data_IF_981574372304
#
_entry.id   IF_981574372304
#
_cell.length_a   1.000
_cell.length_b   1.000
_cell.length_c   1.000
_cell.angle_alpha   90.00
_cell.angle_beta   90.00
_cell.angle_gamma   90.00
#
_symmetry.space_group_name_H-M   'P 1'
#
loop_
_entity.id
_entity.type
_entity.pdbx_description
1 polymer ?
#
# COMPACT_ATOMS: atom_id res chain seq x y z
N UNK A 1 -52.38 -11.78 -14.39
CA UNK A 1 -52.87 -11.04 -13.00
C UNK A 1 -51.59 -10.86 -12.17
N UNK A 2 -51.24 -9.64 -11.87
CA UNK A 2 -51.57 -8.52 -12.35
C UNK A 2 -50.84 -7.00 -12.82
N UNK A 3 -50.96 -6.47 -13.16
CA UNK A 3 -50.73 -4.76 -13.57
C UNK A 3 -49.73 -4.37 -13.09
N UNK A 4 -48.72 -3.89 -13.63
CA UNK A 4 -47.37 -2.53 -12.91
C UNK A 4 -48.00 -1.48 -13.06
N UNK A 5 -49.55 -1.02 -12.61
CA UNK A 5 -49.65 0.16 -12.71
C UNK A 5 -49.75 1.28 -11.93
N UNK A 6 -49.54 0.93 -10.20
CA UNK A 6 -50.09 1.22 -9.09
C UNK A 6 -48.72 1.10 -8.30
N UNK A 7 -47.49 2.19 -8.54
CA UNK A 7 -46.96 2.97 -7.83
C UNK A 7 -46.40 4.00 -7.89
N UNK A 8 -48.14 4.88 -8.56
CA UNK A 8 -47.78 6.44 -8.49
C UNK A 8 -48.92 6.81 -6.77
N UNK A 9 -48.17 6.58 -5.85
CA UNK A 9 -48.31 7.76 -4.89
C UNK A 9 -47.34 7.62 -3.61
N UNK A 10 -46.75 8.96 -3.64
CA UNK A 10 -45.80 9.15 -2.36
C UNK A 10 -44.98 9.88 -2.39
N UNK A 11 -44.31 11.28 -3.20
CA UNK A 11 -43.96 12.19 -3.39
C UNK A 11 -43.70 12.48 -1.73
N UNK A 12 -42.56 12.56 -0.97
CA UNK A 12 -42.36 12.61 0.23
C UNK A 12 -42.26 14.23 0.04
N UNK A 13 -43.31 15.06 0.42
CA UNK A 13 -43.31 16.41 0.51
C UNK A 13 -41.97 16.37 1.55
N UNK A 14 -41.24 17.67 1.30
CA UNK A 14 -40.48 17.66 2.57
C UNK A 14 -41.37 19.15 2.81
N UNK A 15 -42.43 18.47 3.61
CA UNK A 15 -43.22 20.14 4.65
C UNK A 15 -41.87 19.97 6.21
N UNK A 16 -40.94 21.14 5.89
CA UNK A 16 -40.93 21.62 7.54
C UNK A 16 -40.89 23.03 7.44
N UNK A 17 -41.90 23.60 8.36
CA UNK A 17 -42.72 24.54 9.15
C UNK A 17 -41.48 25.29 9.12
N UNK A 18 -41.50 26.80 8.60
CA UNK A 18 -41.06 27.66 9.30
C UNK A 18 -41.28 29.34 8.72
N UNK A 19 -42.81 30.31 8.34
CA UNK A 19 -42.67 31.38 8.89
C UNK A 19 -44.16 31.77 8.76
N UNK A 20 -45.32 31.35 9.83
CA UNK A 20 -46.07 32.26 9.85
C UNK A 20 -45.18 34.24 10.08
N UNK A 21 -46.25 35.27 9.79
CA UNK A 21 -46.54 36.32 10.45
C UNK A 21 -45.20 37.05 9.64
N UNK A 22 -44.90 37.73 8.35
CA UNK A 22 -45.27 38.81 7.39
C UNK A 22 -46.07 39.89 6.80
N UNK A 23 -46.85 40.34 8.14
CA UNK A 23 -47.60 41.50 7.62
C UNK A 23 -47.06 42.30 6.97
N UNK A 24 -47.88 43.47 6.18
CA UNK A 24 -47.60 44.19 5.13
C UNK A 24 -46.67 45.23 5.60
N UNK A 25 -45.77 45.24 5.53
CA UNK A 25 -45.39 46.27 5.57
C UNK A 25 -43.51 46.77 4.63
N UNK A 26 -43.99 47.83 3.64
CA UNK A 26 -42.37 48.26 2.69
C UNK A 26 -41.16 47.49 2.13
N UNK A 27 -41.12 46.98 0.67
CA UNK A 27 -39.70 47.44 0.16
C UNK A 27 -38.52 47.46 0.79
N UNK A 28 -37.81 46.41 1.41
CA UNK A 28 -36.23 46.03 0.47
C UNK A 28 -35.54 44.94 1.20
N UNK A 29 -35.20 44.32 0.55
CA UNK A 29 -33.99 43.28 0.68
C UNK A 29 -34.66 41.62 0.80
N UNK A 30 -35.09 41.17 -0.31
CA UNK A 30 -35.23 39.97 -0.60
C UNK A 30 -34.19 39.07 -0.83
N UNK A 31 -32.96 38.62 0.32
CA UNK A 31 -32.13 38.17 0.50
C UNK A 31 -32.48 36.98 -0.38
N UNK A 32 -30.92 36.47 -1.73
CA UNK A 32 -31.06 35.11 -2.20
C UNK A 32 -30.45 34.06 -1.38
N UNK A 33 -31.58 33.84 -1.38
CA UNK A 33 -31.45 32.46 -0.50
C UNK A 33 -30.78 31.25 -1.71
N UNK A 34 -29.56 31.55 -2.06
CA UNK A 34 -28.67 30.40 -2.76
C UNK A 34 -28.56 29.19 -1.60
N UNK A 35 -30.01 28.49 -2.53
CA UNK A 35 -29.63 27.08 -2.09
C UNK A 35 -28.33 26.18 -2.40
N UNK A 36 -27.44 26.07 -1.74
CA UNK A 36 -26.31 25.05 -1.73
C UNK A 36 -26.97 23.84 -2.39
N UNK A 37 -26.69 23.49 -3.63
CA UNK A 37 -26.65 22.53 -4.21
C UNK A 37 -26.82 20.89 -3.10
N UNK A 38 -27.60 20.82 -2.95
CA UNK A 38 -28.70 19.26 -2.37
C UNK A 38 -28.04 18.24 -3.55
N UNK A 39 -26.53 17.76 -3.27
CA UNK A 39 -26.41 16.43 -4.25
C UNK A 39 -27.27 15.86 -4.71
N UNK A 40 -27.13 16.21 -6.38
CA UNK A 40 -28.64 15.49 -7.13
C UNK A 40 -28.08 13.54 -7.55
N UNK A 41 -28.95 12.93 -7.67
CA UNK A 41 -29.12 11.53 -7.96
C UNK A 41 -28.52 11.75 -9.62
N UNK A 42 -27.49 11.51 -9.87
CA UNK A 42 -27.65 12.08 -11.28
C UNK A 42 -28.37 10.81 -12.32
N UNK A 43 -27.53 9.39 -12.16
CA UNK A 43 -28.85 8.45 -13.26
C UNK A 43 -28.43 7.36 -11.26
N UNK A 44 -29.65 6.69 -11.94
CA UNK A 44 -29.88 4.93 -11.11
C UNK A 44 -30.13 4.19 -12.84
N UNK A 45 -29.39 3.13 -12.74
CA UNK A 45 -30.00 2.05 -13.06
C UNK A 45 -29.64 0.69 -12.48
N UNK A 46 -30.89 -0.14 -12.70
CA UNK A 46 -30.64 -1.46 -12.48
C UNK A 46 -30.03 -2.26 -13.44
N UNK A 47 -28.98 -2.50 -12.86
CA UNK A 47 -27.92 -3.74 -13.63
C UNK A 47 -28.07 -5.32 -13.80
N UNK A 48 -29.03 -6.09 -14.80
CA UNK A 48 -29.51 -6.94 -14.59
C UNK A 48 -28.82 -8.41 -14.63
N UNK A 49 -28.76 -9.25 -13.95
CA UNK A 49 -27.51 -10.55 -13.75
C UNK A 49 -27.60 -10.97 -14.91
N UNK A 50 -26.33 -11.16 -16.24
CA UNK A 50 -26.54 -12.12 -17.21
C UNK A 50 -26.47 -13.44 -17.27
N UNK A 51 -27.19 -14.24 -17.45
CA UNK A 51 -26.20 -15.47 -17.74
C UNK A 51 -25.40 -15.86 -17.96
N UNK A 52 -24.79 -16.35 -17.81
CA UNK A 52 -23.31 -17.30 -18.21
C UNK A 52 -23.06 -18.80 -18.22
N UNK A 53 -22.37 -19.52 -18.75
CA UNK A 53 -21.90 -20.71 -19.29
C UNK A 53 -20.47 -20.66 -18.34
N UNK A 54 -19.96 -21.47 -17.48
CA UNK A 54 -18.70 -21.59 -17.10
C UNK A 54 -17.89 -22.45 -17.60
N UNK A 55 -17.13 -22.05 -18.33
CA UNK A 55 -16.23 -22.99 -19.60
C UNK A 55 -15.57 -23.33 -18.58
N UNK A 56 -15.07 -24.89 -18.59
CA UNK A 56 -13.53 -24.99 -18.34
C UNK A 56 -12.29 -24.45 -19.34
N UNK A 57 -11.25 -24.27 -18.50
CA UNK A 57 -9.73 -23.39 -19.12
C UNK A 57 -9.39 -24.64 -19.89
N UNK A 58 -8.88 -24.92 -21.11
CA UNK A 58 -8.27 -25.77 -21.73
C UNK A 58 -6.80 -25.58 -21.13
N UNK A 59 -6.44 -26.77 -20.46
CA UNK A 59 -4.58 -26.97 -19.64
C UNK A 59 -3.81 -27.81 -20.64
N UNK A 60 -2.69 -26.91 -20.30
CA UNK A 60 -1.40 -27.57 -20.95
C UNK A 60 -1.01 -28.86 -20.17
N UNK A 61 -0.43 -29.75 -21.78
CA UNK A 61 -0.12 -31.09 -21.50
C UNK A 61 1.54 -30.97 -20.40
N UNK A 62 1.48 -31.82 -19.66
CA UNK A 62 2.92 -31.65 -18.80
C UNK A 62 3.91 -32.70 -19.12
N UNK A 63 5.05 -32.38 -19.35
CA UNK A 63 5.43 -31.09 -18.21
C UNK A 63 5.97 -29.79 -18.69
N UNK A 64 5.48 -28.48 -17.93
CA UNK A 64 5.21 -27.30 -18.04
C UNK A 64 6.29 -26.65 -17.20
N UNK A 65 6.96 -25.68 -17.99
CA UNK A 65 7.87 -24.60 -17.00
C UNK A 65 6.99 -23.75 -17.68
N UNK A 66 6.44 -22.99 -15.73
CA UNK A 66 5.91 -21.75 -15.81
C UNK A 66 6.54 -20.85 -14.83
N UNK A 67 6.66 -19.24 -15.40
CA UNK A 67 7.09 -18.43 -14.41
C UNK A 67 5.92 -17.58 -13.39
N UNK A 68 6.03 -18.03 -11.84
CA UNK A 68 5.00 -17.81 -10.69
C UNK A 68 5.78 -16.90 -10.14
N UNK A 69 4.82 -15.99 -9.32
CA UNK A 69 5.63 -15.57 -8.17
C UNK A 69 5.11 -16.58 -7.03
N UNK A 70 6.49 -17.35 -6.78
CA UNK A 70 7.08 -17.95 -5.37
C UNK A 70 7.15 -17.09 -4.05
N UNK A 71 5.95 -17.42 -3.10
CA UNK A 71 6.21 -17.20 -1.70
C UNK A 71 7.60 -17.30 -0.95
N UNK A 72 8.32 -16.75 -1.08
CA UNK A 72 9.65 -16.57 -0.21
C UNK A 72 9.80 -16.11 0.99
N UNK A 73 8.95 -15.34 1.55
CA UNK A 73 8.90 -14.98 2.67
C UNK A 73 7.83 -14.45 3.11
N UNK A 74 7.04 -14.63 4.52
CA UNK A 74 5.47 -14.06 4.92
C UNK A 74 5.82 -13.67 6.30
N UNK A 75 5.36 -12.63 6.89
CA UNK A 75 5.53 -11.93 8.31
C UNK A 75 4.50 -11.36 8.85
N UNK A 76 4.26 -10.92 9.96
CA UNK A 76 3.46 -10.37 10.62
C UNK A 76 4.60 -9.06 11.65
N UNK A 77 4.31 -7.74 11.79
CA UNK A 77 5.24 -6.93 11.79
C UNK A 77 4.46 -6.55 12.86
N UNK A 78 5.21 -5.81 14.06
CA UNK A 78 4.69 -4.92 14.83
C UNK A 78 5.08 -3.67 14.68
N UNK A 79 4.55 -2.05 14.63
CA UNK A 79 4.91 -1.13 14.78
C UNK A 79 4.22 -0.19 15.39
N UNK A 80 4.96 0.06 16.64
CA UNK A 80 4.47 1.01 17.85
C UNK A 80 4.70 2.58 17.32
N UNK A 81 3.35 3.25 17.45
CA UNK A 81 3.28 4.68 16.68
C UNK A 81 2.96 5.31 18.10
N UNK A 82 3.65 6.98 18.08
CA UNK A 82 2.86 7.94 18.78
C UNK A 82 2.96 9.07 17.67
N UNK A 83 1.65 9.40 18.04
CA UNK A 83 1.20 10.54 17.15
C UNK A 83 1.02 11.61 17.95
N UNK A 84 1.60 12.94 17.84
CA UNK A 84 0.55 13.98 18.32
C UNK A 84 0.05 15.31 17.33
N UNK A 85 -1.13 15.73 17.20
CA UNK A 85 -1.96 15.95 16.37
C UNK A 85 -2.96 17.12 17.09
N UNK A 86 -2.49 18.63 16.53
CA UNK A 86 -3.14 19.47 16.89
C UNK A 86 -4.22 19.90 15.86
N UNK A 87 -5.62 19.86 16.27
CA UNK A 87 -6.80 20.03 15.27
C UNK A 87 -6.74 21.30 14.47
N UNK A 88 -7.24 21.51 13.43
CA UNK A 88 -7.84 23.01 13.07
C UNK A 88 -7.78 24.00 14.16
N UNK A 89 -9.08 23.19 14.45
CA UNK A 89 -10.18 24.08 15.69
C UNK A 89 -10.02 23.07 17.03
N UNK A 90 -10.46 23.82 18.22
CA UNK A 90 -10.94 22.64 19.80
C UNK A 90 -11.93 22.03 19.29
N UNK A 91 -11.85 21.26 19.48
CA UNK A 91 -13.44 20.26 19.86
C UNK A 91 -13.63 19.60 20.95
N UNK A 92 -14.79 19.44 21.08
CA UNK A 92 -15.45 18.98 22.46
C UNK A 92 -15.58 17.66 22.70
N UNK A 93 -15.77 16.56 21.08
CA UNK A 93 -16.18 15.59 21.03
C UNK A 93 -15.25 14.79 19.98
N UNK A 94 -14.33 13.98 19.80
CA UNK A 94 -13.72 13.31 18.42
C UNK A 94 -15.27 12.03 18.62
N UNK A 95 -15.99 12.35 17.38
CA UNK A 95 -17.13 11.35 17.08
C UNK A 95 -16.81 10.01 16.39
N UNK A 96 -15.46 10.13 15.40
CA UNK A 96 -15.18 8.76 15.06
C UNK A 96 -13.50 9.08 14.25
N UNK A 97 -12.36 8.33 14.23
CA UNK A 97 -11.47 8.29 13.47
C UNK A 97 -11.48 7.36 12.44
N UNK A 98 -11.74 7.40 10.94
CA UNK A 98 -11.38 5.67 10.34
C UNK A 98 -9.65 6.03 10.06
N UNK A 99 -9.45 5.02 9.99
CA UNK A 99 -7.59 4.48 10.02
C UNK A 99 -7.50 3.82 8.55
N UNK A 100 -6.67 3.85 7.56
CA UNK A 100 -6.42 3.26 6.59
C UNK A 100 -4.85 2.82 6.81
N UNK A 101 -4.15 1.90 6.40
CA UNK A 101 -2.49 1.72 6.63
C UNK A 101 -2.34 1.72 5.06
N UNK A 102 -1.10 2.10 4.62
CA UNK A 102 -0.53 2.14 3.08
C UNK A 102 0.79 2.11 3.34
N UNK A 103 1.33 1.13 2.54
CA UNK A 103 3.12 0.73 2.68
C UNK A 103 3.57 1.79 1.15
N UNK A 104 4.51 2.55 1.77
CA UNK A 104 4.98 3.37 0.11
C UNK A 104 6.37 2.49 0.06
N UNK A 105 7.38 1.64 0.61
CA UNK A 105 8.24 1.20 0.60
C UNK A 105 7.96 -0.80 1.29
N UNK A 106 8.34 -1.44 0.88
CA UNK A 106 8.56 -2.58 1.66
C UNK A 106 9.65 -3.45 0.41
N UNK A 107 11.29 -3.33 0.72
CA UNK A 107 12.19 -3.86 0.27
C UNK A 107 12.92 -4.77 1.05
N UNK A 108 13.41 -6.12 0.76
CA UNK A 108 13.92 -7.16 0.98
C UNK A 108 15.41 -7.05 0.50
N UNK A 109 16.31 -7.16 1.48
CA UNK A 109 18.45 -7.21 0.87
C UNK A 109 18.41 -8.11 1.58
N UNK A 110 18.25 -9.50 0.30
CA UNK A 110 18.03 -11.15 0.30
C UNK A 110 19.55 -11.53 1.15
N UNK A 111 20.54 -11.03 1.26
CA UNK A 111 21.80 -12.04 2.10
C UNK A 111 22.19 -10.90 3.35
N UNK A 112 21.34 -9.86 3.94
CA UNK A 112 21.52 -8.93 4.81
C UNK A 112 21.33 -9.43 6.61
N UNK A 113 20.89 -10.98 6.59
CA UNK A 113 20.66 -11.76 7.48
C UNK A 113 21.88 -13.16 7.69
N UNK A 114 21.28 -14.27 8.50
CA UNK A 114 21.84 -15.34 8.53
C UNK A 114 22.14 -15.87 7.57
N UNK A 115 23.34 -16.33 7.06
CA UNK A 115 23.82 -17.03 6.01
C UNK A 115 24.35 -18.45 6.65
N UNK A 116 24.07 -20.07 6.55
CA UNK A 116 24.27 -21.38 7.11
C UNK A 116 24.97 -21.67 5.93
N UNK A 117 26.23 -22.20 6.11
CA UNK A 117 26.68 -23.22 4.87
C UNK A 117 26.85 -22.26 3.45
N UNK A 118 26.74 -21.42 3.35
CA UNK A 118 26.72 -20.68 2.22
C UNK A 118 24.90 -19.90 1.42
N UNK A 119 23.96 -20.37 2.48
CA UNK A 119 22.91 -20.68 2.11
C UNK A 119 22.14 -19.62 3.23
N UNK A 120 21.35 -18.45 2.11
CA UNK A 120 21.02 -17.32 3.09
C UNK A 120 19.58 -18.38 3.65
N UNK A 121 19.35 -17.73 4.84
CA UNK A 121 18.15 -18.47 6.34
C UNK A 121 17.29 -16.97 6.07
N UNK A 122 18.04 -16.04 6.23
CA UNK A 122 17.11 -14.76 6.73
C UNK A 122 17.74 -14.15 5.82
N UNK A 123 16.66 -12.71 5.98
CA UNK A 123 16.80 -11.58 5.28
C UNK A 123 16.39 -9.85 5.80
N UNK A 124 17.02 -9.03 5.73
CA UNK A 124 16.34 -7.66 6.39
C UNK A 124 15.60 -7.30 5.25
N UNK A 125 14.18 -6.69 5.85
CA UNK A 125 13.02 -6.47 4.97
C UNK A 125 12.57 -5.00 5.15
N UNK A 126 13.34 -3.86 4.80
CA UNK A 126 13.20 -2.54 4.97
C UNK A 126 11.32 -1.84 4.56
N UNK A 127 10.98 -1.55 5.57
CA UNK A 127 9.25 -1.03 5.41
C UNK A 127 9.45 0.13 5.41
N UNK A 128 8.39 0.99 4.91
CA UNK A 128 8.44 2.10 5.34
C UNK A 128 6.28 2.45 4.58
N UNK A 129 5.89 3.80 5.42
CA UNK A 129 4.17 3.37 5.11
C UNK A 129 3.87 5.27 5.89
N UNK A 130 2.37 4.77 5.74
CA UNK A 130 1.63 5.66 6.97
C UNK A 130 0.37 4.97 7.30
N UNK A 131 -0.17 5.23 8.16
CA UNK A 131 -1.86 5.13 8.73
C UNK A 131 -2.51 6.82 8.42
N UNK A 132 -3.29 6.85 6.93
CA UNK A 132 -3.91 7.68 6.91
C UNK A 132 -5.30 7.71 8.10
N UNK A 133 -5.56 8.93 8.77
CA UNK A 133 -6.63 8.96 9.60
C UNK A 133 -7.51 10.17 9.05
N UNK A 134 -8.74 9.69 8.87
CA UNK A 134 -10.02 10.63 8.55
C UNK A 134 -10.59 11.24 10.61
N UNK A 135 -10.17 11.99 11.00
CA UNK A 135 -10.59 12.38 11.91
C UNK A 135 -12.20 13.18 11.89
N UNK A 136 -12.86 12.93 12.90
CA UNK A 136 -14.15 13.81 12.70
C UNK A 136 -14.72 14.33 14.18
N UNK A 137 -14.86 15.04 14.51
CA UNK A 137 -14.99 15.94 15.84
C UNK A 137 -15.93 16.96 15.59
N UNK A 138 -16.47 16.88 16.91
CA UNK A 138 -17.72 18.19 17.13
C UNK A 138 -16.70 19.56 17.97
N UNK A 139 -17.52 20.21 17.38
CA UNK A 139 -16.56 21.92 18.02
C UNK A 139 -17.78 22.00 19.42
N UNK A 140 -18.06 23.79 19.76
CA UNK A 140 -18.80 23.48 20.45
C UNK A 140 -18.78 25.94 20.37
N UNK A 141 -19.64 25.46 19.29
CA UNK A 141 -20.01 27.00 18.92
C UNK A 141 -20.42 27.96 19.89
N UNK A 142 -21.78 27.04 20.13
CA UNK A 142 -23.10 28.15 21.02
C UNK A 142 -23.09 27.23 22.29
N UNK A 143 -22.62 28.12 23.20
CA UNK A 143 -22.62 27.71 24.45
C UNK A 143 -23.83 28.24 25.34
N UNK A 144 -25.06 27.59 25.91
CA UNK A 144 -26.13 28.54 27.23
C UNK A 144 -26.12 27.47 28.24
N UNK A 145 -26.64 27.82 29.17
CA UNK A 145 -26.75 27.27 30.51
C UNK A 145 -26.82 25.75 30.71
N UNK A 146 -27.78 25.17 29.54
CA UNK A 146 -28.29 23.30 29.33
C UNK A 146 -27.91 23.15 28.44
N UNK A 147 -27.43 24.03 26.99
CA UNK A 147 -27.14 23.33 25.73
C UNK A 147 -25.83 23.59 25.67
N UNK A 148 -25.06 23.28 24.62
CA UNK A 148 -24.16 23.07 23.13
C UNK A 148 -24.26 22.81 22.12
N UNK A 149 -24.34 23.67 21.50
CA UNK A 149 -24.15 23.12 19.76
C UNK A 149 -23.22 23.77 18.99
N UNK A 150 -22.90 22.57 18.39
CA UNK A 150 -21.51 23.10 17.27
C UNK A 150 -21.56 22.10 15.72
N UNK A 151 -20.80 22.54 15.08
CA UNK A 151 -20.20 21.93 13.72
C UNK A 151 -20.09 20.16 13.88
N UNK A 152 -19.85 19.51 12.97
CA UNK A 152 -19.50 18.25 12.90
C UNK A 152 -18.30 18.68 11.89
N UNK A 153 -17.09 18.94 11.83
CA UNK A 153 -16.21 18.55 11.16
C UNK A 153 -14.89 17.54 10.86
N UNK A 154 -14.18 17.62 9.72
CA UNK A 154 -13.30 16.79 9.60
C UNK A 154 -11.90 16.86 9.50
N UNK A 155 -10.97 16.67 9.79
CA UNK A 155 -8.99 16.33 9.86
C UNK A 155 -8.82 15.01 9.19
N UNK A 156 -8.64 15.15 8.05
CA UNK A 156 -7.65 14.14 7.48
C UNK A 156 -5.97 14.26 7.32
N UNK A 157 -5.30 13.12 7.83
CA UNK A 157 -4.04 12.95 8.31
C UNK A 157 -3.15 12.21 7.81
N UNK A 158 -2.01 11.95 7.27
CA UNK A 158 -1.00 10.40 7.76
C UNK A 158 0.25 10.96 8.33
N UNK A 159 -0.03 9.55 8.97
CA UNK A 159 0.98 9.43 10.44
C UNK A 159 2.20 8.62 9.56
N UNK A 160 3.01 8.86 9.52
CA UNK A 160 4.08 8.29 8.87
C UNK A 160 4.93 7.04 9.75
N UNK A 161 5.00 5.57 9.26
CA UNK A 161 5.95 4.49 9.76
C UNK A 161 6.99 4.33 8.82
N UNK A 162 8.28 3.84 9.48
CA UNK A 162 9.84 3.20 9.17
C UNK A 162 9.74 1.83 9.94
N UNK A 163 9.95 0.58 10.13
CA UNK A 163 11.18 -0.34 10.25
C UNK A 163 11.83 -0.89 9.75
N UNK A 164 12.50 -1.84 10.20
CA UNK A 164 13.22 -2.83 9.86
C UNK A 164 12.71 -4.25 9.67
N UNK A 165 12.59 -5.30 10.01
CA UNK A 165 12.76 -6.60 10.54
C UNK A 165 13.34 -7.68 9.19
N UNK A 166 13.61 -8.79 10.66
CA UNK A 166 14.47 -9.95 10.10
C UNK A 166 13.19 -10.79 9.48
N UNK A 167 13.51 -11.29 8.49
CA UNK A 167 12.15 -12.51 7.78
C UNK A 167 12.89 -13.82 7.12
N UNK A 168 12.34 -15.16 7.58
CA UNK A 168 12.78 -15.86 7.53
C UNK A 168 12.41 -16.67 6.27
N UNK A 169 13.56 -17.23 5.09
CA UNK A 169 12.72 -17.67 4.09
C UNK A 169 12.11 -19.27 4.24
N UNK A 170 10.78 -19.04 3.89
CA UNK A 170 9.86 -20.29 3.31
C UNK A 170 10.78 -21.19 2.21
N UNK A 171 11.02 -20.26 1.20
CA UNK A 171 11.63 -20.95 0.21
C UNK A 171 13.10 -19.53 -0.50
N UNK A 172 14.15 -19.92 -0.53
CA UNK A 172 15.19 -19.21 -0.82
C UNK A 172 14.75 -18.60 -2.27
N UNK A 173 15.19 -17.23 -2.02
CA UNK A 173 15.63 -16.29 -3.12
C UNK A 173 16.08 -16.88 -4.40
N UNK A 174 16.04 -16.59 -5.90
CA UNK A 174 16.89 -16.81 -6.63
C UNK A 174 17.73 -15.72 -6.59
N UNK A 175 18.82 -16.14 -6.63
CA UNK A 175 19.86 -14.49 -6.97
C UNK A 175 20.75 -14.91 -7.56
N UNK A 176 21.55 -13.66 -8.24
CA UNK A 176 22.39 -14.24 -9.04
C UNK A 176 23.74 -12.98 -8.88
N UNK A 177 24.71 -13.36 -8.63
CA UNK A 177 25.76 -13.08 -8.30
C UNK A 177 26.72 -12.27 -9.94
N UNK A 178 26.91 -11.12 -10.22
CA UNK A 178 28.22 -11.03 -11.32
C UNK A 178 29.30 -11.83 -11.38
N UNK A 179 29.45 -12.46 -12.14
CA UNK A 179 30.84 -13.84 -12.24
C UNK A 179 32.05 -12.78 -11.94
N UNK A 180 32.80 -13.07 -11.99
CA UNK A 180 34.44 -12.43 -11.94
C UNK A 180 34.91 -12.15 -12.98
N UNK A 181 35.11 -11.22 -13.71
CA UNK A 181 35.70 -10.83 -15.32
C UNK A 181 36.53 -11.83 -15.45
N UNK A 182 36.63 -12.30 -16.54
CA UNK A 182 37.37 -13.58 -17.23
C UNK A 182 38.33 -13.21 -18.07
N UNK A 183 39.69 -12.77 -17.92
CA UNK A 183 40.55 -12.41 -18.76
C UNK A 183 41.22 -13.79 -19.81
N UNK A 184 40.97 -13.51 -21.29
CA UNK A 184 41.52 -14.40 -22.50
C UNK A 184 42.85 -14.50 -22.76
N UNK A 185 43.71 -15.34 -22.23
CA UNK A 185 44.90 -15.16 -22.64
C UNK A 185 45.33 -16.02 -24.33
N UNK A 186 45.54 -15.49 -25.00
CA UNK A 186 46.27 -15.58 -26.64
C UNK A 186 47.37 -15.76 -26.63
N UNK A 187 48.31 -16.49 -27.07
CA UNK A 187 49.68 -16.13 -27.87
C UNK A 187 49.60 -15.22 -28.73
N UNK A 188 50.67 -14.53 -28.54
CA UNK A 188 50.99 -13.45 -29.63
C UNK A 188 51.77 -14.00 -30.88
N UNK A 189 51.31 -13.59 -31.69
CA UNK A 189 51.59 -14.56 -33.66
C UNK A 189 51.75 -13.59 -34.55
N UNK A 190 52.83 -13.35 -35.54
CA UNK A 190 53.42 -12.85 -36.64
C UNK A 190 52.37 -12.01 -37.42
N UNK A 191 51.22 -13.31 -37.40
CA UNK A 191 50.05 -13.11 -38.78
C UNK A 191 49.17 -12.78 -37.92
N UNK A 192 48.41 -12.41 -36.92
CA UNK A 192 47.27 -12.23 -36.58
C UNK A 192 46.89 -10.34 -35.78
N UNK A 193 48.20 -9.91 -35.33
CA UNK A 193 48.29 -8.52 -34.66
C UNK A 193 48.00 -7.49 -35.95
N UNK A 194 47.09 -6.25 -35.18
CA UNK A 194 47.59 -5.41 -35.73
C UNK A 194 48.96 -4.55 -36.16
N UNK A 195 49.19 -3.39 -36.62
CA UNK A 195 50.07 -2.88 -37.23
C UNK A 195 51.38 -2.69 -36.15
N UNK A 196 50.86 -2.62 -35.50
CA UNK A 196 51.56 -1.82 -34.09
C UNK A 196 52.11 -2.43 -32.39
N UNK A 197 51.74 -4.07 -32.86
CA UNK A 197 52.08 -4.70 -32.02
C UNK A 197 53.45 -4.90 -32.26
N UNK A 198 54.60 -5.03 -31.48
CA UNK A 198 55.68 -4.66 -31.56
C UNK A 198 56.26 -6.38 -30.77
N UNK A 199 55.58 -7.27 -31.35
CA UNK A 199 55.55 -8.89 -30.37
C UNK A 199 57.18 -9.67 -30.74
N UNK A 200 57.37 -8.54 -31.65
CA UNK A 200 58.95 -9.61 -32.16
C UNK A 200 60.24 -10.10 -30.94
N UNK A 201 59.91 -9.64 -29.91
CA UNK A 201 60.94 -9.75 -28.49
C UNK A 201 60.37 -10.80 -27.58
N UNK A 202 59.13 -11.20 -27.57
CA UNK A 202 58.27 -11.79 -26.62
C UNK A 202 57.85 -13.09 -27.90
N UNK A 203 58.52 -13.61 -28.67
CA UNK A 203 57.48 -14.22 -30.03
C UNK A 203 57.02 -16.01 -29.29
N UNK A 204 57.29 -16.31 -28.15
CA UNK A 204 56.48 -17.75 -27.84
C UNK A 204 55.93 -17.01 -26.17
N UNK A 205 54.99 -16.12 -26.22
CA UNK A 205 54.66 -15.49 -24.73
C UNK A 205 52.87 -15.23 -25.17
N UNK A 206 52.54 -14.83 -23.97
CA UNK A 206 51.28 -14.35 -23.70
C UNK A 206 51.33 -12.75 -24.94
N UNK A 207 49.94 -12.75 -24.98
CA UNK A 207 49.73 -11.24 -25.91
C UNK A 207 49.51 -10.34 -24.99
N UNK A 208 50.07 -9.05 -24.99
CA UNK A 208 50.51 -7.77 -24.27
C UNK A 208 49.86 -6.93 -24.87
N UNK A 209 49.60 -6.61 -25.79
CA UNK A 209 49.82 -5.32 -26.57
C UNK A 209 47.94 -5.47 -27.10
N UNK A 210 46.96 -6.20 -26.62
CA UNK A 210 45.44 -6.60 -26.91
C UNK A 210 44.81 -7.23 -25.59
N UNK A 211 44.32 -6.88 -25.19
CA UNK A 211 43.06 -7.38 -23.94
C UNK A 211 41.98 -7.87 -24.14
N UNK A 212 41.80 -9.67 -24.26
CA UNK A 212 40.29 -10.17 -24.24
C UNK A 212 39.51 -9.90 -22.86
N UNK A 213 37.87 -9.19 -22.54
CA UNK A 213 37.92 -9.88 -21.57
C UNK A 213 36.51 -9.81 -21.73
N UNK A 214 35.81 -11.59 -20.69
CA UNK A 214 34.50 -11.58 -20.80
C UNK A 214 34.11 -10.96 -19.65
N UNK A 215 32.68 -10.84 -19.94
CA UNK A 215 31.85 -9.86 -18.49
C UNK A 215 30.66 -10.80 -19.12
N UNK A 216 30.37 -11.74 -17.63
CA UNK A 216 28.99 -12.63 -17.65
C UNK A 216 27.90 -11.89 -16.33
N UNK A 217 27.16 -11.46 -17.22
CA UNK A 217 25.83 -10.48 -15.86
C UNK A 217 24.48 -11.52 -16.14
N UNK A 218 24.56 -12.54 -15.20
CA UNK A 218 22.88 -12.59 -15.01
C UNK A 218 22.22 -11.67 -14.24
N UNK A 219 20.83 -11.41 -14.90
CA UNK A 219 19.99 -10.71 -14.29
C UNK A 219 18.72 -11.64 -13.37
N UNK A 220 18.12 -11.22 -12.81
CA UNK A 220 17.11 -11.89 -11.57
C UNK A 220 16.25 -10.73 -11.08
N UNK A 221 14.48 -11.41 -11.20
CA UNK A 221 13.87 -11.10 -10.58
C UNK A 221 13.65 -10.25 -9.48
N UNK A 222 13.84 -8.84 -9.19
CA UNK A 222 13.56 -8.78 -7.88
C UNK A 222 12.36 -9.12 -7.14
N UNK A 223 12.79 -9.65 -5.97
CA UNK A 223 11.44 -9.76 -4.76
C UNK A 223 10.64 -8.34 -4.72
N UNK A 224 9.38 -8.69 -4.50
CA UNK A 224 7.95 -7.59 -4.12
C UNK A 224 7.18 -8.27 -3.14
N UNK A 225 6.72 -7.21 -2.44
CA UNK A 225 5.83 -7.45 -1.50
C UNK A 225 4.27 -7.11 -1.37
N UNK A 226 3.34 -8.10 -1.04
CA UNK A 226 1.99 -7.85 -0.84
C UNK A 226 1.49 -7.28 0.07
N UNK A 227 0.62 -6.40 0.75
CA UNK A 227 0.30 -6.12 1.87
C UNK A 227 -0.71 -6.83 2.55
N UNK A 228 -0.97 -8.13 3.03
CA UNK A 228 -2.36 -9.25 3.39
C UNK A 228 -3.55 -8.17 4.09
N UNK A 229 -2.63 -7.20 5.35
CA UNK A 229 -4.25 -6.60 5.92
C UNK A 229 -2.96 -6.20 6.74
N UNK A 230 -3.48 -5.16 8.29
CA UNK A 230 -3.04 -4.61 9.20
C UNK A 230 -4.42 -4.51 10.52
N UNK A 231 -3.71 -4.59 11.65
CA UNK A 231 -4.38 -4.43 12.78
C UNK A 231 -4.12 -3.66 13.51
N UNK A 232 -4.79 -2.20 13.53
CA UNK A 232 -4.76 -1.62 14.73
C UNK A 232 -5.05 -1.36 16.14
N UNK A 233 -3.96 -1.53 17.59
CA UNK A 233 -4.86 -1.44 18.69
C UNK A 233 -4.44 -0.22 19.13
N UNK A 234 -5.16 0.90 19.97
CA UNK A 234 -4.80 2.22 20.44
C UNK A 234 -5.54 3.01 21.11
N UNK A 235 -4.67 3.91 21.79
CA UNK A 235 -5.27 4.82 23.11
C UNK A 235 -5.64 6.08 22.41
N UNK A 236 -6.51 7.06 22.53
CA UNK A 236 -6.53 8.11 22.03
C UNK A 236 -6.59 9.12 23.40
N UNK A 237 -5.72 9.92 23.61
CA UNK A 237 -5.66 11.22 24.96
C UNK A 237 -6.03 12.44 24.52
N UNK A 238 -6.91 12.92 24.83
CA UNK A 238 -7.27 14.48 24.45
C UNK A 238 -6.51 15.38 25.38
N UNK A 239 -5.83 16.20 25.15
CA UNK A 239 -5.00 17.08 25.55
C UNK A 239 -5.27 18.47 25.01
N UNK A 240 -4.78 19.48 26.28
CA UNK A 240 -4.85 20.94 26.43
C UNK A 240 -6.48 21.06 26.74
N UNK A 241 -6.98 20.75 27.88
CA UNK A 241 -8.17 20.76 27.90
C UNK A 241 -8.47 22.77 28.18
N UNK A 242 -9.15 23.27 27.73
CA UNK A 242 -9.44 24.73 28.33
C UNK A 242 -10.79 24.55 28.11
N UNK A 243 -11.49 25.65 29.16
CA UNK A 243 -12.86 25.71 29.27
C UNK A 243 -13.56 27.02 28.69
N UNK A 244 -14.33 26.77 28.03
CA UNK A 244 -14.90 27.96 26.92
C UNK A 244 -16.56 27.71 27.49
N UNK A 245 -16.63 28.93 27.51
CA UNK A 245 -18.29 29.45 29.03
C UNK A 245 -18.88 28.05 29.96
N UNK A 246 -17.66 28.10 30.55
CA UNK A 246 -17.85 26.80 31.37
C UNK A 246 -17.74 25.57 30.68
N UNK A 247 -17.57 24.79 29.30
CA UNK A 247 -17.79 23.75 28.80
C UNK A 247 -16.11 23.34 28.19
N UNK A 248 -15.95 22.05 28.86
CA UNK A 248 -14.58 21.80 28.65
C UNK A 248 -14.11 21.17 27.18
N UNK A 249 -13.12 21.83 26.36
CA UNK A 249 -12.77 21.48 25.11
C UNK A 249 -11.55 21.38 24.96
N UNK A 250 -10.88 20.43 23.65
CA UNK A 250 -9.78 20.61 23.77
C UNK A 250 -9.30 20.82 22.78
N UNK A 251 -7.46 20.85 22.45
CA UNK A 251 -6.69 21.42 21.06
C UNK A 251 -6.05 20.38 20.62
N UNK A 252 -5.20 19.32 21.26
CA UNK A 252 -4.78 18.50 20.95
C UNK A 252 -4.87 16.67 21.11
N UNK A 253 -4.53 15.66 19.69
CA UNK A 253 -5.00 14.87 20.41
C UNK A 253 -3.60 14.29 20.29
N UNK A 254 -3.41 13.22 20.96
CA UNK A 254 -2.36 12.22 21.59
C UNK A 254 -2.64 10.41 21.15
N UNK A 255 -2.06 10.11 20.25
CA UNK A 255 -3.07 9.02 20.16
C UNK A 255 -1.29 8.15 20.17
N UNK A 256 -1.55 6.43 21.29
CA UNK A 256 -0.38 5.54 20.89
C UNK A 256 -1.12 4.76 20.09
N UNK A 257 -0.85 4.11 19.37
CA UNK A 257 -0.65 2.49 18.51
C UNK A 257 0.30 1.44 18.05
N UNK A 258 -0.28 0.99 18.78
CA UNK A 258 0.31 -0.84 18.23
C UNK A 258 -0.34 -0.99 16.56
N UNK A 259 0.62 -1.33 15.78
CA UNK A 259 0.38 -1.63 14.26
C UNK A 259 0.66 -2.68 14.25
N UNK A 260 0.07 -3.68 14.22
CA UNK A 260 0.40 -5.48 13.40
C UNK A 260 0.25 -4.89 11.35
N UNK A 261 1.07 -5.72 10.70
CA UNK A 261 1.12 -5.47 9.50
C UNK A 261 1.30 -6.98 9.11
N UNK A 262 0.89 -7.40 8.36
CA UNK A 262 0.93 -8.69 7.51
C UNK A 262 1.35 -8.58 6.22
N UNK A 263 2.63 -8.73 5.84
CA UNK A 263 3.17 -8.90 4.99
C UNK A 263 3.94 -10.03 4.46
N UNK A 264 3.37 -10.28 2.80
CA UNK A 264 3.95 -11.44 2.06
C UNK A 264 5.18 -10.75 0.95
N UNK A 265 6.01 -11.79 0.84
CA UNK A 265 7.18 -11.28 0.21
C UNK A 265 6.96 -12.09 -1.22
N UNK A 266 7.50 -12.06 -2.30
CA UNK A 266 6.85 -12.89 -3.47
C UNK A 266 8.37 -12.73 -4.23
N UNK A 267 8.95 -13.80 -5.02
CA UNK A 267 9.78 -13.24 -6.15
C UNK A 267 9.27 -13.99 -7.49
N UNK A 268 9.02 -13.63 -8.36
CA UNK A 268 8.77 -14.09 -9.91
C UNK A 268 9.81 -15.38 -10.50
N UNK A 269 9.91 -16.80 -9.93
CA UNK A 269 10.85 -17.82 -10.16
C UNK A 269 10.15 -18.55 -11.38
N UNK A 270 11.01 -19.08 -12.07
CA UNK A 270 10.49 -20.43 -13.27
C UNK A 270 10.47 -22.27 -12.34
N UNK A 271 9.22 -22.37 -12.14
CA UNK A 271 9.32 -23.41 -11.76
C UNK A 271 8.52 -24.67 -12.61
N UNK A 272 8.99 -25.79 -12.17
CA UNK A 272 8.27 -27.19 -12.82
C UNK A 272 6.72 -27.33 -12.62
N UNK A 273 5.92 -27.53 -13.06
CA UNK A 273 4.74 -28.12 -13.01
C UNK A 273 4.49 -29.13 -13.30
N UNK A 274 3.97 -30.61 -12.93
CA UNK A 274 4.48 -31.48 -13.09
C UNK A 274 3.74 -32.71 -12.24
N UNK A 275 3.19 -33.64 -12.04
CA UNK A 275 2.64 -34.59 -11.08
C UNK A 275 4.12 -34.84 -10.35
N UNK A 276 4.96 -35.11 -8.99
CA UNK A 276 5.40 -35.51 -8.62
C UNK A 276 5.20 -36.93 -8.42
N UNK A 277 6.93 -37.64 -9.64
CA UNK A 277 6.76 -39.00 -9.71
C UNK A 277 6.28 -40.08 -8.80
N UNK A 278 5.17 -40.72 -8.70
CA UNK A 278 4.32 -41.90 -8.31
C UNK A 278 5.74 -42.75 -8.22
N UNK A 279 6.73 -42.57 -7.17
CA UNK A 279 7.72 -43.73 -6.40
C UNK A 279 7.09 -44.32 -6.49
N UNK A 280 6.45 -45.35 -6.95
CA UNK A 280 6.20 -46.81 -6.88
C UNK A 280 7.54 -47.51 -6.40
N UNK A 281 8.02 -47.44 -5.14
CA UNK A 281 8.79 -48.29 -4.34
C UNK A 281 8.49 -49.53 -4.89
N UNK A 282 9.53 -50.07 -5.86
CA UNK A 282 9.48 -51.92 -5.72
C UNK A 282 10.73 -52.30 -4.85
#
# INVERSE_FOLDING_TARGET
MMSMDEMKSRENECHEHCHEECHEHSHKECHEHSHKDCGKLIESRTVPMCEGTNLTPQTVRTPVVAKVPVVIAEKEIQIDVESKTRLKEKFLEIKRIKKDVFLTQCELIPRAGVIENGIPRTAKLFISGFIRKNIEFATADCIKDDVVSGEIKHTTEKVPFTCVTEVRYITPPVLANRAMQQEIDLFCSEHGCEQECNCEEEKLGRLTCQEFLEDSITLVEKPFCELLGARIFEADIQRKPCFEKGVKVFDELVEKMVVFIRVKVLQLQQVTVGDPDNGCRK
#
